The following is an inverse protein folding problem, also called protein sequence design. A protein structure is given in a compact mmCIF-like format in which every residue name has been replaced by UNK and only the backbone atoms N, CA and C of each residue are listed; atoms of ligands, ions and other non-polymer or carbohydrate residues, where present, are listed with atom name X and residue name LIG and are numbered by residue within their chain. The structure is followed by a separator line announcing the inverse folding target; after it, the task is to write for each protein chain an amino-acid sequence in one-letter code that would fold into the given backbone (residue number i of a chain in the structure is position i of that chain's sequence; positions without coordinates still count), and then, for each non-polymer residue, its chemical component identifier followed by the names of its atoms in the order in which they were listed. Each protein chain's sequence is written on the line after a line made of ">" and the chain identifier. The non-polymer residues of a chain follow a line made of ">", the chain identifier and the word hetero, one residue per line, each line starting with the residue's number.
data_IF_474269267393
#
_entry.id   IF_474269267393
#
_cell.length_a   1.000
_cell.length_b   1.000
_cell.length_c   1.000
_cell.angle_alpha   90.00
_cell.angle_beta   90.00
_cell.angle_gamma   90.00
#
_symmetry.space_group_name_H-M   'P 1'
#
loop_
_entity.id
_entity.type
_entity.pdbx_description
1 polymer ?
#
# COMPACT_ATOMS: atom_id res chain seq x y z
N UNK A 1 -2.45 -30.49 3.31
CA UNK A 1 -3.36 -29.96 4.15
C UNK A 1 -1.96 -29.54 5.40
N UNK A 2 -2.18 -28.40 5.94
CA UNK A 2 -1.32 -27.86 6.72
C UNK A 2 -1.80 -28.05 8.22
N UNK A 3 -0.49 -28.69 8.99
CA UNK A 3 -0.82 -29.14 10.52
C UNK A 3 -0.98 -27.92 11.79
N UNK A 4 -0.86 -26.73 11.13
CA UNK A 4 -0.93 -25.45 12.57
C UNK A 4 -1.27 -24.04 10.78
N UNK A 5 -2.00 -23.30 11.84
CA UNK A 5 -2.57 -22.03 11.54
C UNK A 5 -1.17 -21.02 10.93
N UNK A 6 -0.63 -21.63 11.70
CA UNK A 6 1.29 -20.67 11.86
C UNK A 6 1.35 -21.29 10.51
N UNK A 7 1.92 -22.74 10.39
CA UNK A 7 2.24 -23.47 9.15
C UNK A 7 1.73 -22.81 7.71
N UNK A 8 0.53 -22.69 7.64
CA UNK A 8 -0.71 -22.07 6.76
C UNK A 8 -0.24 -20.78 6.44
N UNK A 9 -0.02 -20.00 7.19
CA UNK A 9 0.62 -18.24 7.53
C UNK A 9 2.02 -18.42 6.93
N UNK A 10 2.64 -19.51 6.76
CA UNK A 10 4.21 -19.01 6.55
C UNK A 10 3.88 -19.96 5.19
N UNK A 11 2.98 -20.80 5.12
CA UNK A 11 3.17 -21.17 3.65
C UNK A 11 2.73 -20.10 2.58
N UNK A 12 1.39 -19.91 3.21
CA UNK A 12 0.80 -18.61 2.53
C UNK A 12 1.60 -17.14 2.24
N UNK A 13 2.65 -17.01 3.17
CA UNK A 13 3.80 -15.81 3.08
C UNK A 13 4.73 -16.11 2.17
N UNK A 14 5.45 -17.62 2.35
CA UNK A 14 6.11 -17.84 1.28
C UNK A 14 5.64 -18.11 -0.56
N UNK A 15 4.49 -18.60 -0.68
CA UNK A 15 3.87 -18.76 -2.29
C UNK A 15 2.92 -17.60 -2.68
N UNK A 16 2.35 -17.46 -2.08
CA UNK A 16 1.18 -16.01 -1.90
C UNK A 16 2.08 -14.27 -2.49
N UNK A 17 3.05 -14.25 -1.31
CA UNK A 17 3.17 -13.00 -1.47
C UNK A 17 4.04 -12.83 -2.88
N UNK A 18 5.02 -13.90 -3.16
CA UNK A 18 5.81 -13.57 -4.54
C UNK A 18 5.49 -13.63 -6.11
N UNK A 19 3.95 -14.60 -5.81
CA UNK A 19 3.37 -14.49 -6.95
C UNK A 19 2.32 -13.19 -7.15
N UNK A 20 1.96 -12.48 -5.52
CA UNK A 20 1.16 -11.47 -5.99
C UNK A 20 2.26 -10.05 -6.55
N UNK A 21 3.61 -10.32 -5.98
CA UNK A 21 4.62 -9.65 -6.52
C UNK A 21 4.88 -9.26 -7.67
N UNK A 22 4.64 -11.22 -8.40
CA UNK A 22 5.69 -11.28 -10.16
C UNK A 22 3.99 -10.57 -10.95
N UNK A 23 3.10 -10.77 -10.74
CA UNK A 23 1.41 -10.51 -11.29
C UNK A 23 1.87 -9.25 -11.34
N UNK A 24 1.99 -7.88 -9.99
CA UNK A 24 2.15 -6.60 -10.00
C UNK A 24 2.92 -6.01 -10.83
N UNK A 25 4.43 -6.97 -11.22
CA UNK A 25 5.48 -6.48 -12.03
C UNK A 25 5.08 -6.64 -13.66
N UNK A 26 4.80 -7.79 -13.57
CA UNK A 26 3.81 -7.79 -15.46
C UNK A 26 3.15 -6.88 -16.00
N UNK A 27 1.95 -6.95 -14.93
CA UNK A 27 1.11 -6.03 -14.86
C UNK A 27 1.60 -4.57 -15.89
N UNK A 28 2.60 -3.93 -15.18
CA UNK A 28 3.31 -2.77 -15.59
C UNK A 28 4.44 -3.04 -16.74
N UNK A 29 5.14 -4.11 -16.95
CA UNK A 29 6.00 -4.47 -18.49
C UNK A 29 5.94 -3.57 -19.33
N UNK A 30 4.43 -3.38 -20.24
CA UNK A 30 4.21 -3.04 -21.05
C UNK A 30 3.70 -1.25 -21.12
N UNK A 31 4.16 -1.29 -19.92
CA UNK A 31 3.68 0.55 -19.70
C UNK A 31 5.22 1.42 -19.85
N UNK A 32 4.24 2.90 -20.21
CA UNK A 32 5.33 3.71 -19.93
C UNK A 32 5.81 4.35 -18.51
N UNK A 33 7.22 4.43 -18.50
CA UNK A 33 7.73 5.15 -17.61
C UNK A 33 6.61 6.47 -16.67
N UNK A 34 6.63 6.95 -15.51
CA UNK A 34 6.03 8.22 -15.74
C UNK A 34 4.87 7.60 -14.72
N UNK A 35 4.66 6.52 -13.57
CA UNK A 35 3.51 5.92 -13.33
C UNK A 35 3.69 5.72 -11.74
N UNK A 36 2.01 6.60 -10.98
CA UNK A 36 2.10 6.24 -9.60
C UNK A 36 1.57 5.04 -9.47
N UNK A 37 2.19 4.25 -8.34
CA UNK A 37 1.86 2.76 -7.75
C UNK A 37 0.53 3.42 -7.02
N UNK A 38 -0.63 2.47 -7.14
CA UNK A 38 -1.32 2.50 -6.23
C UNK A 38 -1.87 1.03 -5.62
N UNK A 39 -1.94 0.69 -4.26
CA UNK A 39 -2.09 -0.61 -4.33
C UNK A 39 -3.31 -0.46 -2.71
N UNK A 40 -3.87 -1.38 -2.50
CA UNK A 40 -4.89 -1.45 -1.47
C UNK A 40 -4.87 -2.99 -0.72
N UNK A 41 -4.93 -3.42 0.27
CA UNK A 41 -4.33 -4.39 1.33
C UNK A 41 -3.12 -4.71 0.84
N UNK A 42 -3.64 -6.58 -0.28
CA UNK A 42 -2.53 -7.69 -0.32
C UNK A 42 -1.97 -6.82 -1.57
N UNK A 43 -2.37 -5.74 -2.27
CA UNK A 43 -1.93 -4.88 -3.40
C UNK A 43 -1.17 -3.92 -3.05
N UNK A 44 -1.03 -3.37 -1.90
CA UNK A 44 -0.01 -2.43 -1.53
C UNK A 44 1.33 -3.19 -1.26
N UNK A 45 1.66 -4.45 -1.49
CA UNK A 45 2.96 -4.71 -1.52
C UNK A 45 3.60 -4.86 -3.02
N UNK A 46 2.55 -4.50 -4.09
CA UNK A 46 3.56 -4.79 -5.42
C UNK A 46 3.69 -3.06 -5.55
N UNK A 47 2.34 -2.59 -5.09
CA UNK A 47 2.39 -0.93 -5.73
C UNK A 47 3.72 -0.40 -4.83
N UNK A 48 4.18 -0.79 -3.51
CA UNK A 48 5.54 -0.36 -3.47
C UNK A 48 6.81 -0.66 -3.98
N UNK A 49 6.79 -2.49 -3.90
CA UNK A 49 7.47 -2.74 -4.49
C UNK A 49 8.27 -2.16 -6.06
N UNK A 50 6.92 -1.48 -7.10
CA UNK A 50 7.09 -0.91 -8.24
C UNK A 50 7.33 0.26 -7.43
N UNK A 51 6.84 0.85 -6.87
CA UNK A 51 7.63 2.69 -6.14
C UNK A 51 9.00 2.64 -6.00
N UNK A 52 9.65 1.68 -5.17
CA UNK A 52 10.65 1.78 -5.03
C UNK A 52 11.91 0.91 -6.12
N UNK A 53 11.65 0.15 -6.66
CA UNK A 53 12.32 -0.64 -7.91
C UNK A 53 12.13 -0.21 -9.28
N UNK A 54 11.16 0.07 -9.67
CA UNK A 54 10.65 0.57 -10.93
C UNK A 54 11.68 1.96 -11.33
N UNK A 55 12.45 2.19 -12.32
CA UNK A 55 13.01 3.44 -12.82
C UNK A 55 11.81 4.45 -13.42
N UNK A 56 11.93 5.48 -12.87
CA UNK A 56 10.85 6.53 -13.44
C UNK A 56 9.63 6.40 -12.68
N UNK A 57 9.43 6.10 -11.35
CA UNK A 57 8.24 6.23 -10.92
C UNK A 57 7.75 7.18 -9.78
N UNK A 58 6.79 7.81 -10.10
CA UNK A 58 6.13 9.12 -9.61
C UNK A 58 5.73 9.47 -8.70
N UNK A 59 5.85 8.28 -7.77
CA UNK A 59 5.04 7.95 -6.64
C UNK A 59 4.20 6.63 -5.89
N UNK A 60 3.99 6.54 -4.48
CA UNK A 60 2.98 5.64 -4.20
C UNK A 60 1.83 6.26 -3.56
N UNK A 61 0.66 5.64 -3.63
CA UNK A 61 -0.50 5.94 -2.53
C UNK A 61 -0.66 3.94 -2.55
N UNK A 62 -0.55 4.04 -0.92
CA UNK A 62 -0.87 2.73 -0.12
C UNK A 62 -2.23 2.78 0.79
N UNK A 63 -3.32 1.98 0.50
CA UNK A 63 -4.36 1.93 1.26
C UNK A 63 -4.26 0.93 1.65
N UNK A 64 -4.64 0.94 3.30
CA UNK A 64 -5.14 -0.22 4.04
C UNK A 64 -3.71 -1.11 4.35
N UNK A 65 -2.62 -0.52 4.48
CA UNK A 65 -1.58 -1.67 4.61
C UNK A 65 -0.16 -1.09 3.85
N UNK A 66 1.05 -1.26 4.33
CA UNK A 66 2.13 -0.81 3.90
C UNK A 66 3.43 -2.14 4.51
N UNK A 67 4.23 -1.81 4.02
CA UNK A 67 5.71 -3.00 4.65
C UNK A 67 6.90 -2.02 5.36
N UNK A 68 8.07 -2.12 5.92
CA UNK A 68 9.25 -1.13 5.99
C UNK A 68 9.86 -1.17 4.30
N UNK A 69 10.37 -0.11 3.89
CA UNK A 69 11.00 -0.35 2.87
C UNK A 69 12.17 -0.90 2.74
N UNK A 70 12.46 -1.38 3.67
CA UNK A 70 13.76 -2.36 3.42
C UNK A 70 13.27 -3.91 2.67
N UNK A 71 12.27 -3.85 2.49
CA UNK A 71 11.81 -5.16 2.26
C UNK A 71 11.44 -5.39 0.50
N UNK A 72 11.95 -3.81 0.15
CA UNK A 72 12.28 -3.68 -1.42
C UNK A 72 13.51 -2.84 -1.55
N UNK A 73 14.43 -3.04 -0.80
CA UNK A 73 15.78 -2.05 -0.47
C UNK A 73 15.74 -0.81 -0.75
N UNK A 74 15.00 -0.07 -0.07
CA UNK A 74 14.51 1.16 0.47
C UNK A 74 13.71 2.13 -0.08
N UNK A 75 13.63 3.26 0.40
CA UNK A 75 12.73 4.01 -0.56
C UNK A 75 13.81 4.89 -0.94
N UNK A 76 13.26 5.28 -2.29
CA UNK A 76 14.01 6.28 -3.56
C UNK A 76 13.48 7.71 -3.32
N UNK A 77 14.99 8.71 -2.37
CA UNK A 77 15.13 9.52 -2.74
C UNK A 77 14.05 10.75 -3.49
N UNK A 78 13.62 11.61 -2.88
CA UNK A 78 12.81 12.39 -3.09
C UNK A 78 11.36 11.80 -3.59
N UNK A 79 11.05 10.40 -3.69
CA UNK A 79 10.01 9.89 -4.46
C UNK A 79 8.83 10.44 -3.70
N UNK A 80 7.47 10.70 -4.05
CA UNK A 80 6.42 11.14 -3.19
C UNK A 80 5.66 9.87 -2.56
N UNK A 81 4.83 9.73 -1.21
CA UNK A 81 4.27 8.84 -0.65
C UNK A 81 3.04 9.01 0.13
N UNK A 82 1.95 8.77 -0.47
CA UNK A 82 0.77 8.83 0.88
C UNK A 82 0.36 7.61 1.27
N UNK A 83 -0.39 7.57 2.52
CA UNK A 83 -0.68 5.96 3.05
C UNK A 83 -2.16 6.46 3.80
N UNK A 84 -2.94 5.47 3.37
CA UNK A 84 -4.26 5.97 4.40
C UNK A 84 -4.63 4.18 4.96
N UNK A 85 -4.93 4.70 5.84
CA UNK A 85 -5.06 2.95 6.97
C UNK A 85 -6.30 4.00 8.18
N UNK A 86 -7.08 3.04 8.92
CA UNK A 86 -8.30 3.43 9.53
C UNK A 86 -7.01 3.11 11.23
N UNK A 87 -7.61 4.34 11.78
CA UNK A 87 -6.49 4.42 13.27
C UNK A 87 -6.29 3.40 14.32
N UNK A 88 -7.02 2.44 13.68
CA UNK A 88 -6.99 1.21 14.85
C UNK A 88 -7.36 -0.43 14.03
N UNK A 89 -6.74 0.01 12.85
CA UNK A 89 -6.96 -0.93 11.86
C UNK A 89 -5.95 -2.28 12.45
N UNK A 90 -6.20 -3.27 12.76
CA UNK A 90 -5.15 -4.21 12.85
C UNK A 90 -3.98 -4.77 12.12
N UNK A 91 -5.05 -5.03 10.50
CA UNK A 91 -4.38 -5.27 9.48
C UNK A 91 -3.76 -4.45 8.56
N UNK A 92 -3.73 -3.20 8.81
CA UNK A 92 -3.29 -1.85 8.10
C UNK A 92 -1.56 -1.55 8.95
N UNK A 93 -1.72 -2.06 9.80
CA UNK A 93 -0.49 -1.65 11.14
C UNK A 93 -0.07 -0.25 10.88
N UNK A 94 -1.04 0.37 11.53
CA UNK A 94 -0.59 1.90 11.92
C UNK A 94 1.01 2.51 12.33
N UNK A 95 1.62 1.23 13.39
CA UNK A 95 2.52 1.99 13.38
C UNK A 95 3.55 1.69 12.65
N UNK A 96 3.80 0.94 11.64
CA UNK A 96 4.63 0.21 10.12
C UNK A 96 4.23 1.62 8.97
N UNK A 97 2.80 1.93 9.80
CA UNK A 97 2.84 3.29 8.29
C UNK A 97 2.94 4.39 8.97
N UNK A 98 3.30 4.84 10.29
CA UNK A 98 3.83 5.80 10.91
C UNK A 98 5.14 5.89 10.57
N UNK A 99 6.40 4.75 11.13
CA UNK A 99 7.44 4.25 10.99
C UNK A 99 7.90 4.89 9.35
N UNK A 100 7.45 3.66 8.47
CA UNK A 100 7.37 4.46 6.87
C UNK A 100 7.35 5.73 6.61
N UNK A 101 6.29 6.70 7.11
CA UNK A 101 6.58 7.88 6.97
C UNK A 101 6.99 9.26 7.28
N UNK A 102 7.79 8.38 8.80
CA UNK A 102 8.35 9.19 9.44
C UNK A 102 10.30 8.88 8.52
N UNK A 103 10.63 8.49 8.13
CA UNK A 103 11.51 7.24 6.99
C UNK A 103 11.56 8.66 5.43
N UNK A 104 10.40 8.73 5.07
CA UNK A 104 10.61 9.35 3.96
C UNK A 104 10.42 10.72 3.51
N UNK A 105 10.98 11.61 3.71
CA UNK A 105 10.97 13.10 3.22
C UNK A 105 9.70 13.38 2.47
N UNK A 106 8.50 14.03 2.97
CA UNK A 106 7.46 15.10 2.09
C UNK A 106 6.30 13.58 1.96
N UNK A 107 6.56 12.07 2.69
CA UNK A 107 5.27 11.56 2.78
C UNK A 107 3.78 11.88 3.50
N UNK A 108 2.56 11.63 3.36
CA UNK A 108 1.89 11.98 3.44
C UNK A 108 1.02 10.73 4.65
N UNK A 109 1.20 10.53 5.60
CA UNK A 109 -0.07 9.59 6.39
C UNK A 109 -1.24 10.50 6.83
N UNK A 110 -2.43 9.41 6.12
CA UNK A 110 -3.67 9.67 6.89
C UNK A 110 -4.56 9.05 7.42
N UNK A 111 -4.78 9.01 8.60
CA UNK A 111 -5.48 8.69 9.50
C UNK A 111 -6.73 8.87 9.28
N UNK A 112 -7.58 7.54 9.15
CA UNK A 112 -9.29 7.64 9.56
C UNK A 112 -9.66 7.31 11.03
N UNK A 113 -10.60 7.93 11.46
CA UNK A 113 -11.26 6.91 12.94
C UNK A 113 -11.76 5.80 12.19
N UNK A 114 -12.07 4.98 13.12
CA UNK A 114 -12.20 3.42 13.03
C UNK A 114 -11.30 1.87 12.70
N UNK A 115 -11.35 1.53 12.94
CA UNK A 115 -10.62 0.00 12.44
C UNK A 115 -10.94 -0.59 11.47
N UNK A 116 -11.50 -0.59 10.79
CA UNK A 116 -12.00 -1.46 9.51
C UNK A 116 -11.19 -1.54 8.95
N UNK A 117 -10.60 -2.42 8.39
CA UNK A 117 -9.79 -3.01 7.11
C UNK A 117 -10.82 -3.08 5.43
N UNK A 118 -10.32 -2.09 4.74
CA UNK A 118 -10.78 -2.51 3.40
C UNK A 118 -12.39 -1.06 3.87
N UNK A 119 -12.02 -0.27 4.47
CA UNK A 119 -13.19 0.75 4.66
C UNK A 119 -13.54 1.11 3.54
N UNK A 120 -13.07 1.14 2.25
CA UNK A 120 -13.17 2.34 1.10
C UNK A 120 -13.63 1.19 -0.12
N UNK A 121 -13.82 0.07 0.07
CA UNK A 121 -14.70 -1.22 -0.43
C UNK A 121 -16.32 -0.87 -0.46
N UNK A 122 -16.74 -0.50 -1.61
CA UNK A 122 -18.20 -0.45 -1.14
C UNK A 122 -19.26 -1.49 -1.31
N UNK A 123 -18.34 -2.68 -1.72
CA UNK A 123 -19.02 -3.68 -1.61
C UNK A 123 -19.48 -4.76 -0.10
N UNK A 124 -18.48 -4.11 0.48
CA UNK A 124 -18.06 -4.04 2.02
C UNK A 124 -18.93 -3.96 3.27
N UNK A 125 -19.58 -4.28 3.99
CA UNK A 125 -20.77 -4.06 5.40
C UNK A 125 -19.82 -3.07 5.87
N UNK A 126 -18.92 -2.72 6.10
CA UNK A 126 -17.26 -1.87 6.57
C UNK A 126 -17.13 -0.64 6.17
N UNK A 127 -18.00 -0.25 4.69
CA UNK A 127 -17.60 0.78 3.62
C UNK A 127 -17.73 2.03 4.04
N UNK A 128 -17.42 2.50 4.54
CA UNK A 128 -17.22 4.02 5.18
C UNK A 128 -17.30 5.46 4.25
N UNK A 129 -18.74 5.51 3.22
CA UNK A 129 -18.27 6.39 2.08
C UNK A 129 -17.63 7.73 2.59
N UNK A 130 -18.13 8.25 3.83
CA UNK A 130 -16.97 9.64 3.83
C UNK A 130 -15.61 9.54 4.41
N UNK A 131 -15.00 8.45 4.70
CA UNK A 131 -13.85 8.41 4.58
C UNK A 131 -13.10 7.92 3.20
N UNK A 132 -14.01 7.02 2.63
CA UNK A 132 -13.30 6.94 0.71
C UNK A 132 -13.60 7.83 -0.08
N UNK A 133 -14.64 9.04 0.42
CA UNK A 133 -14.30 10.29 -0.15
C UNK A 133 -13.53 11.21 0.03
N UNK A 134 -12.89 11.30 1.24
CA UNK A 134 -11.72 12.22 1.54
C UNK A 134 -10.61 11.25 0.66
N UNK A 135 -10.58 9.74 0.93
CA UNK A 135 -9.59 9.01 0.90
C UNK A 135 -9.18 9.49 -1.07
N UNK A 136 -10.28 9.44 -1.87
CA UNK A 136 -10.17 9.89 -3.36
C UNK A 136 -9.96 11.35 -3.46
N UNK A 137 -10.64 12.72 -2.86
CA UNK A 137 -10.08 13.62 -2.56
C UNK A 137 -8.29 14.18 -2.41
N UNK A 138 -8.20 13.20 -1.35
CA UNK A 138 -6.92 13.21 -1.10
C UNK A 138 -5.57 12.68 -2.52
N UNK A 139 -6.09 11.61 -2.53
CA UNK A 139 -5.25 11.04 -3.53
C UNK A 139 -5.65 11.59 -5.11
N UNK A 140 -6.46 12.07 -5.42
CA UNK A 140 -6.73 13.23 -6.95
C UNK A 140 -5.71 14.16 -6.69
N UNK A 141 -5.59 15.33 -5.64
CA UNK A 141 -4.63 16.18 -4.87
C UNK A 141 -2.75 15.83 -5.06
N UNK A 142 -3.11 14.60 -5.09
CA UNK A 142 -1.54 13.65 -4.71
C UNK A 142 -0.95 13.36 -5.73
N UNK A 143 -2.03 13.29 -7.07
CA UNK A 143 -1.20 12.78 -8.70
C UNK A 143 -1.56 14.29 -9.18
N UNK A 144 -2.41 15.18 -8.96
CA UNK A 144 -2.54 16.52 -9.61
C UNK A 144 -1.50 17.05 -9.41
N UNK A 145 0.00 16.55 -8.67
CA UNK A 145 1.55 17.02 -8.42
C UNK A 145 2.51 16.40 -8.40
N UNK A 146 1.99 15.31 -8.86
CA UNK A 146 3.09 14.23 -9.38
C UNK A 146 3.66 13.90 -10.40
#
# INVERSE_FOLDING_TARGET
>A
MFDTLDAGVAHAHGIGFGTVLERGRRAVEGLPAGLVAVGMSLGALPAQELAQTRPGALGAVLLHGCVPPSEFGGWPPGLPLQVHVMADDELGDVDEARELVAGVDGAELHLYPGGDHLFTDASLPVHDAAATDLVVGRMLGFLARS
#
